data_IF_767473094140
#
_entry.id   IF_767473094140
#
_cell.length_a   1.000
_cell.length_b   1.000
_cell.length_c   1.000
_cell.angle_alpha   90.00
_cell.angle_beta   90.00
_cell.angle_gamma   90.00
#
_symmetry.space_group_name_H-M   'P 1'
#
loop_
_entity.id
_entity.type
_entity.pdbx_description
1 polymer ?
#
# COMPACT_ATOMS: atom_id res chain seq x y z
N UNK A 1 -30.79 -7.10 -33.75
CA UNK A 1 -30.95 -8.34 -34.08
C UNK A 1 -31.94 -8.38 -34.98
N UNK A 2 -32.30 -9.36 -36.14
CA UNK A 2 -33.38 -9.69 -37.33
C UNK A 2 -33.85 -10.57 -37.15
N UNK A 3 -35.14 -10.37 -37.88
CA UNK A 3 -36.55 -11.65 -37.65
C UNK A 3 -35.77 -13.00 -38.00
N UNK A 4 -34.75 -12.92 -38.99
CA UNK A 4 -34.73 -14.28 -39.10
C UNK A 4 -33.54 -14.90 -38.19
N UNK A 5 -33.26 -13.98 -36.90
CA UNK A 5 -32.97 -14.62 -36.03
C UNK A 5 -30.94 -14.23 -35.83
N UNK A 6 -30.54 -13.66 -37.23
CA UNK A 6 -29.58 -12.92 -37.45
C UNK A 6 -29.15 -11.74 -36.41
N UNK A 7 -27.55 -11.93 -35.99
CA UNK A 7 -27.44 -10.67 -35.53
C UNK A 7 -26.59 -9.35 -36.67
N UNK A 8 -26.91 -8.41 -36.88
CA UNK A 8 -25.97 -7.80 -37.37
C UNK A 8 -25.29 -6.43 -36.75
N UNK A 9 -24.09 -5.95 -36.68
CA UNK A 9 -23.27 -4.96 -36.13
C UNK A 9 -23.61 -3.48 -37.32
N UNK A 10 -24.06 -2.88 -36.74
CA UNK A 10 -24.34 -1.46 -37.54
C UNK A 10 -23.34 -0.54 -36.84
N UNK A 11 -22.31 -0.48 -38.34
CA UNK A 11 -21.25 0.43 -38.34
C UNK A 11 -21.44 1.73 -38.46
N UNK A 12 -22.07 2.37 -38.91
CA UNK A 12 -22.72 3.74 -39.27
C UNK A 12 -23.96 3.83 -40.05
N UNK A 13 -24.89 4.79 -39.59
CA UNK A 13 -25.77 5.50 -40.28
C UNK A 13 -25.89 6.93 -41.07
N UNK A 14 -25.71 6.79 -41.76
CA UNK A 14 -26.06 8.56 -42.59
C UNK A 14 -26.79 8.60 -43.33
N UNK A 15 -27.68 9.99 -43.08
CA UNK A 15 -28.66 10.70 -43.92
C UNK A 15 -28.28 10.99 -45.34
N UNK A 16 -28.98 10.18 -46.29
CA UNK A 16 -28.71 10.91 -47.49
C UNK A 16 -29.61 12.30 -47.85
N UNK A 17 -29.30 12.97 -48.91
CA UNK A 17 -29.78 14.08 -48.69
C UNK A 17 -31.25 14.23 -49.25
N UNK A 18 -31.67 13.23 -49.59
CA UNK A 18 -33.47 12.88 -50.06
C UNK A 18 -34.13 12.66 -48.67
N UNK A 19 -33.28 12.46 -47.44
CA UNK A 19 -34.38 12.29 -46.26
C UNK A 19 -34.31 10.67 -45.66
N UNK A 20 -33.52 9.74 -46.42
CA UNK A 20 -33.23 8.06 -46.40
C UNK A 20 -31.95 7.74 -45.41
N UNK A 21 -32.53 6.85 -44.85
CA UNK A 21 -30.88 6.23 -43.75
C UNK A 21 -30.82 5.12 -44.88
N UNK A 22 -29.50 5.38 -45.22
CA UNK A 22 -28.73 4.10 -45.33
C UNK A 22 -27.37 4.12 -44.24
N UNK A 23 -28.01 2.59 -44.07
CA UNK A 23 -27.64 1.62 -42.55
C UNK A 23 -26.77 0.90 -43.14
N UNK A 24 -25.38 0.86 -42.62
CA UNK A 24 -24.22 0.25 -43.03
C UNK A 24 -24.04 -1.13 -42.34
N UNK A 25 -24.27 -1.86 -42.25
CA UNK A 25 -24.17 -3.36 -41.61
C UNK A 25 -22.97 -4.65 -42.24
N UNK A 26 -22.70 -5.16 -41.17
CA UNK A 26 -21.53 -6.00 -40.85
C UNK A 26 -22.60 -7.33 -40.60
N UNK A 27 -21.95 -8.21 -40.99
CA UNK A 27 -22.15 -9.76 -40.35
C UNK A 27 -20.89 -10.03 -39.08
N UNK A 28 -21.04 -10.36 -37.82
CA UNK A 28 -20.11 -10.75 -37.20
C UNK A 28 -19.43 -12.13 -37.41
N UNK A 29 -20.26 -12.92 -37.95
CA UNK A 29 -19.92 -14.43 -38.07
C UNK A 29 -19.34 -14.49 -39.58
N UNK A 30 -19.32 -13.62 -40.69
CA UNK A 30 -18.41 -13.52 -41.38
C UNK A 30 -17.31 -12.90 -41.82
N UNK A 31 -16.02 -12.47 -40.97
CA UNK A 31 -15.14 -11.56 -41.33
C UNK A 31 -14.84 -10.96 -42.57
N UNK A 32 -14.84 -11.82 -43.49
CA UNK A 32 -14.19 -11.23 -45.04
C UNK A 32 -15.56 -11.16 -45.58
N UNK A 33 -17.03 -10.31 -44.67
CA UNK A 33 -18.00 -10.01 -45.60
C UNK A 33 -17.62 -8.18 -45.71
N UNK A 34 -17.78 -7.71 -46.69
CA UNK A 34 -18.05 -6.06 -47.10
C UNK A 34 -19.28 -5.72 -46.21
N UNK A 35 -18.94 -4.54 -45.83
CA UNK A 35 -19.88 -3.77 -45.46
C UNK A 35 -20.83 -3.99 -46.25
N UNK A 36 -22.36 -4.37 -45.88
CA UNK A 36 -23.37 -4.24 -46.87
C UNK A 36 -24.19 -2.85 -46.53
N UNK A 37 -24.49 -1.91 -47.60
CA UNK A 37 -25.48 -0.55 -47.16
C UNK A 37 -27.06 -0.94 -47.61
N UNK A 38 -27.71 -1.09 -46.52
CA UNK A 38 -29.18 -1.72 -46.74
C UNK A 38 -30.10 -0.42 -47.09
N UNK A 39 -30.94 -0.54 -47.91
CA UNK A 39 -31.98 0.77 -47.55
C UNK A 39 -33.20 0.53 -46.54
N UNK A 40 -33.32 1.96 -45.76
CA UNK A 40 -34.20 2.24 -44.58
C UNK A 40 -35.26 1.19 -44.98
N UNK A 41 -35.80 1.09 -45.81
CA UNK A 41 -37.21 0.13 -45.95
C UNK A 41 -36.70 -1.19 -46.00
N UNK A 42 -36.01 -1.77 -46.50
CA UNK A 42 -35.71 -3.30 -45.95
C UNK A 42 -35.15 -3.42 -45.03
N UNK A 43 -34.21 -2.21 -44.64
CA UNK A 43 -33.92 -2.75 -42.77
C UNK A 43 -34.87 -2.88 -42.17
N UNK A 44 -35.88 -1.81 -41.83
CA UNK A 44 -37.12 -1.70 -41.35
C UNK A 44 -37.72 -3.07 -41.31
N UNK A 45 -38.05 -3.39 -42.64
CA UNK A 45 -39.10 -4.95 -43.05
C UNK A 45 -38.17 -5.93 -42.12
N UNK A 46 -37.05 -5.74 -42.23
CA UNK A 46 -36.12 -7.60 -41.96
C UNK A 46 -35.86 -7.08 -40.11
N UNK A 47 -35.81 -6.22 -39.43
CA UNK A 47 -35.83 -5.66 -37.84
C UNK A 47 -36.79 -5.94 -37.22
N UNK A 48 -36.16 -6.96 -36.12
CA UNK A 48 -36.50 -7.08 -34.85
C UNK A 48 -37.41 -6.10 -34.02
N UNK A 49 -36.75 -4.86 -34.20
CA UNK A 49 -37.29 -3.88 -33.17
C UNK A 49 -36.03 -4.14 -31.81
N UNK A 50 -35.28 -5.00 -31.83
CA UNK A 50 -34.17 -5.01 -30.98
C UNK A 50 -33.04 -4.62 -31.14
N UNK A 51 -32.60 -3.40 -30.44
CA UNK A 51 -30.90 -3.09 -30.63
C UNK A 51 -30.36 -3.21 -29.38
N UNK A 52 -29.21 -3.82 -29.41
CA UNK A 52 -28.28 -4.30 -28.47
C UNK A 52 -26.84 -3.10 -28.45
N UNK A 53 -27.20 -1.41 -27.59
CA UNK A 53 -25.78 -0.73 -28.42
C UNK A 53 -24.76 -1.61 -26.90
N UNK A 54 -23.75 -2.09 -27.69
CA UNK A 54 -22.69 -2.35 -27.20
C UNK A 54 -21.56 -0.82 -27.51
N UNK A 55 -21.45 -0.24 -26.64
CA UNK A 55 -20.35 1.32 -26.21
C UNK A 55 -19.35 0.22 -26.19
N UNK A 56 -18.20 0.30 -26.82
CA UNK A 56 -17.04 0.16 -26.34
C UNK A 56 -16.87 1.03 -24.61
N UNK A 57 -17.14 0.60 -23.74
CA UNK A 57 -16.64 1.16 -23.01
C UNK A 57 -15.27 1.63 -23.10
N UNK A 58 -15.04 2.97 -23.31
CA UNK A 58 -13.65 3.77 -23.75
C UNK A 58 -13.63 3.79 -21.79
N UNK A 59 -13.24 2.75 -21.59
CA UNK A 59 -13.09 2.28 -20.28
C UNK A 59 -12.05 3.67 -19.81
N UNK A 60 -12.41 4.08 -19.20
CA UNK A 60 -11.83 5.39 -18.33
C UNK A 60 -10.36 5.05 -18.76
N UNK A 61 -10.33 6.19 -19.68
CA UNK A 61 -9.00 6.62 -19.68
C UNK A 61 -7.80 6.31 -18.45
N UNK A 62 -7.96 5.49 -17.84
CA UNK A 62 -6.39 5.08 -16.98
C UNK A 62 -5.52 4.89 -18.19
N UNK A 63 -5.02 6.19 -18.45
CA UNK A 63 -3.92 6.32 -18.41
C UNK A 63 -3.12 5.08 -17.74
N UNK A 64 -2.21 4.46 -18.32
CA UNK A 64 -1.10 3.75 -17.39
C UNK A 64 -0.47 4.40 -16.38
N UNK A 65 -1.04 5.12 -15.17
CA UNK A 65 -0.52 5.63 -14.54
C UNK A 65 0.14 4.89 -14.04
N UNK A 66 1.23 4.12 -14.14
CA UNK A 66 2.25 3.23 -13.25
C UNK A 66 2.02 3.87 -12.18
N UNK A 67 1.65 3.29 -11.02
CA UNK A 67 1.40 2.76 -9.32
C UNK A 67 2.72 4.14 -8.94
N UNK A 68 2.97 5.32 -9.16
CA UNK A 68 3.74 6.04 -8.52
C UNK A 68 3.13 6.94 -7.32
N UNK A 69 4.53 7.55 -6.60
CA UNK A 69 4.40 8.57 -5.43
C UNK A 69 2.92 9.69 -6.36
N UNK A 70 3.10 10.00 -7.31
CA UNK A 70 2.44 10.58 -7.88
C UNK A 70 0.86 10.47 -7.87
N UNK A 71 0.23 9.22 -7.06
CA UNK A 71 -0.89 8.74 -7.32
C UNK A 71 -1.21 8.94 -5.77
N UNK A 72 -0.61 8.64 -4.68
CA UNK A 72 -0.69 8.84 -3.55
C UNK A 72 -0.64 10.30 -3.15
N UNK A 73 0.00 11.06 -3.47
CA UNK A 73 -0.07 12.76 -3.10
C UNK A 73 -1.40 13.24 -3.53
N UNK A 74 -2.60 13.11 -3.99
CA UNK A 74 -3.92 13.73 -4.46
C UNK A 74 -4.78 13.06 -3.18
N UNK A 75 -4.53 11.55 -3.21
CA UNK A 75 -5.15 10.86 -1.95
C UNK A 75 -5.02 11.38 -0.41
N UNK A 76 -3.76 11.91 -0.53
CA UNK A 76 -3.53 12.18 1.19
C UNK A 76 -4.02 14.05 1.05
N UNK A 77 -3.57 14.30 -0.17
CA UNK A 77 -4.07 15.73 0.10
C UNK A 77 -5.62 15.91 -0.21
N UNK A 78 -6.51 15.01 -0.18
CA UNK A 78 -7.86 15.29 -0.22
C UNK A 78 -8.12 14.92 1.58
N UNK A 79 -7.22 14.89 2.77
CA UNK A 79 -7.44 14.59 4.02
C UNK A 79 -6.64 15.77 4.48
N UNK A 80 -6.02 16.45 3.91
CA UNK A 80 -5.14 17.90 4.46
C UNK A 80 -5.31 18.21 5.95
N UNK A 81 -6.93 18.93 5.89
CA UNK A 81 -7.48 19.17 7.24
C UNK A 81 -7.19 17.82 7.97
N UNK A 82 -7.03 16.91 8.26
CA UNK A 82 -7.41 15.82 9.16
C UNK A 82 -5.68 15.92 9.19
N UNK A 83 -4.48 15.59 8.07
CA UNK A 83 -2.93 15.97 8.90
C UNK A 83 -2.57 16.70 9.02
N UNK A 84 -3.21 18.29 8.75
CA UNK A 84 -2.57 19.31 9.71
C UNK A 84 -2.91 19.48 10.79
N UNK A 85 -4.04 19.20 11.53
CA UNK A 85 -5.06 18.69 12.95
C UNK A 85 -3.57 18.16 13.42
N UNK A 86 -3.24 17.06 12.76
CA UNK A 86 -2.36 15.78 13.48
C UNK A 86 -1.00 16.08 13.52
N UNK A 87 -0.81 17.00 12.57
CA UNK A 87 0.82 17.50 12.30
C UNK A 87 1.06 18.68 14.04
N UNK A 88 0.15 19.65 13.77
CA UNK A 88 -0.01 20.08 15.19
C UNK A 88 0.25 19.41 16.28
N UNK A 89 -1.07 18.20 16.77
CA UNK A 89 -0.95 17.65 17.40
C UNK A 89 0.29 16.88 18.17
N UNK A 90 1.08 16.48 16.97
CA UNK A 90 2.27 15.92 17.33
C UNK A 90 3.21 16.36 17.57
N UNK A 91 3.52 18.01 17.31
CA UNK A 91 4.47 18.96 17.55
C UNK A 91 4.00 19.45 19.07
N UNK A 92 2.20 19.43 19.18
CA UNK A 92 1.82 19.26 20.87
C UNK A 92 2.54 18.43 21.97
N UNK A 93 2.61 16.97 21.36
CA UNK A 93 3.15 15.74 21.93
C UNK A 93 4.48 15.97 22.34
N UNK A 94 5.40 15.84 20.82
CA UNK A 94 7.11 16.23 21.18
C UNK A 94 7.41 17.94 22.46
N UNK A 95 6.45 18.49 22.05
CA UNK A 95 6.70 19.60 23.31
C UNK A 95 6.52 19.41 24.97
N UNK A 96 5.43 18.47 25.03
CA UNK A 96 4.64 17.67 26.20
C UNK A 96 5.89 16.59 26.33
N UNK A 97 6.60 16.05 25.60
CA UNK A 97 7.49 14.74 25.54
C UNK A 97 8.65 15.24 26.49
N UNK A 98 9.28 16.82 26.52
CA UNK A 98 10.27 17.41 27.01
C UNK A 98 10.13 17.86 28.51
N UNK A 99 8.32 17.57 28.92
CA UNK A 99 8.57 17.54 30.39
C UNK A 99 8.92 16.73 31.63
N UNK A 100 9.67 15.64 31.01
CA UNK A 100 10.28 14.56 32.32
C UNK A 100 11.45 15.43 32.57
N UNK A 101 12.28 15.48 30.91
CA UNK A 101 13.59 16.41 31.00
C UNK A 101 13.59 17.40 31.66
N UNK A 102 12.96 18.59 31.89
CA UNK A 102 12.52 19.76 32.55
C UNK A 102 12.56 19.64 34.06
N UNK A 103 11.87 18.14 34.35
CA UNK A 103 11.29 17.79 35.90
C UNK A 103 12.96 17.19 36.36
N UNK A 104 13.47 16.45 35.51
CA UNK A 104 14.86 16.08 36.35
C UNK A 104 16.05 16.81 36.33
N UNK A 105 15.55 18.11 35.78
CA UNK A 105 16.90 19.61 35.52
C UNK A 105 16.41 20.07 36.92
N UNK A 106 14.95 20.49 37.25
CA UNK A 106 14.63 21.48 37.86
C UNK A 106 14.51 20.47 39.76
N UNK A 107 14.13 19.65 39.04
CA UNK A 107 14.53 18.37 40.33
C UNK A 107 15.93 18.46 40.88
N UNK A 108 17.08 18.33 40.23
CA UNK A 108 18.58 18.63 40.93
C UNK A 108 18.98 19.83 41.02
N UNK A 109 18.40 20.67 40.60
CA UNK A 109 18.86 22.35 40.66
C UNK A 109 18.25 22.72 42.19
N UNK A 110 17.07 22.60 41.95
CA UNK A 110 16.28 23.23 43.16
C UNK A 110 15.51 22.24 44.25
N UNK A 111 15.41 21.24 43.79
CA UNK A 111 14.67 20.02 45.03
C UNK A 111 15.85 19.49 45.94
N UNK A 112 17.34 18.98 45.22
CA UNK A 112 18.24 18.38 46.13
C UNK A 112 19.34 19.27 46.22
N UNK A 113 19.15 20.77 45.57
CA UNK A 113 20.48 21.68 46.29
C UNK A 113 19.93 22.27 47.54
N UNK A 114 18.55 22.84 47.06
CA UNK A 114 17.79 23.96 48.06
C UNK A 114 16.77 23.02 49.12
N UNK A 115 16.84 21.90 49.09
CA UNK A 115 15.67 21.14 49.93
C UNK A 115 13.82 21.58 49.65
N UNK A 116 13.78 22.16 48.10
CA UNK A 116 12.48 22.97 48.51
C UNK A 116 11.45 21.56 47.88
N UNK A 117 10.72 20.84 48.96
CA UNK A 117 9.95 19.98 48.66
C UNK A 117 8.44 20.44 47.98
N UNK A 118 8.02 21.32 48.30
CA UNK A 118 6.83 22.02 47.78
C UNK A 118 6.56 22.35 46.25
N UNK A 119 7.86 22.82 45.63
CA UNK A 119 8.45 22.35 44.61
C UNK A 119 8.21 21.37 43.78
N UNK A 120 8.56 19.96 44.30
CA UNK A 120 8.60 18.59 43.86
C UNK A 120 7.29 18.23 44.02
N UNK A 121 5.71 18.62 44.23
CA UNK A 121 4.82 18.42 44.13
C UNK A 121 4.17 18.83 43.26
N UNK A 122 4.58 20.03 42.82
CA UNK A 122 4.16 20.99 42.02
C UNK A 122 4.79 20.14 40.19
N UNK A 123 6.05 20.15 40.48
CA UNK A 123 6.26 19.69 39.40
C UNK A 123 5.73 18.26 39.13
N UNK A 124 5.86 17.20 40.06
CA UNK A 124 5.42 15.67 39.98
C UNK A 124 4.16 16.26 39.03
N UNK A 125 3.03 16.74 40.02
CA UNK A 125 1.78 17.03 39.48
C UNK A 125 2.00 17.57 37.79
N UNK A 126 2.12 18.21 37.35
CA UNK A 126 2.93 19.11 35.94
C UNK A 126 3.36 18.07 35.19
N UNK A 127 4.46 17.25 35.17
CA UNK A 127 4.56 16.24 34.50
C UNK A 127 3.74 14.89 34.34
N UNK A 128 3.09 15.20 35.45
CA UNK A 128 1.77 13.62 35.17
C UNK A 128 0.99 14.17 34.63
N UNK A 129 0.63 15.49 34.68
CA UNK A 129 -0.96 15.57 33.87
C UNK A 129 -0.43 16.14 32.07
N UNK A 130 1.14 15.94 32.32
CA UNK A 130 1.83 16.57 30.28
C UNK A 130 1.58 15.48 29.85
N UNK A 131 2.07 14.09 30.91
CA UNK A 131 2.09 12.81 30.25
C UNK A 131 0.45 12.27 30.23
N UNK A 132 0.17 12.64 30.61
CA UNK A 132 -1.14 11.95 30.27
C UNK A 132 -2.04 12.58 29.04
N UNK A 133 -2.04 14.07 28.73
CA UNK A 133 -2.46 14.90 27.56
C UNK A 133 -1.66 14.13 26.35
N UNK A 134 -0.11 14.24 26.72
CA UNK A 134 0.43 13.63 25.66
C UNK A 134 -0.01 11.93 25.17
N UNK A 135 -0.28 10.90 25.94
CA UNK A 135 -0.96 9.73 25.42
C UNK A 135 -2.20 9.84 24.68
N UNK A 136 -2.84 10.79 25.29
CA UNK A 136 -4.07 11.20 24.48
C UNK A 136 -4.24 11.62 23.13
N UNK A 137 -2.95 12.94 22.89
CA UNK A 137 -3.00 13.09 21.94
C UNK A 137 -2.49 12.21 20.73
N UNK A 138 -1.64 11.42 21.74
CA UNK A 138 -0.99 10.24 20.79
C UNK A 138 -1.56 9.44 20.00
N UNK A 139 -2.81 9.24 20.89
CA UNK A 139 -4.16 7.95 20.85
C UNK A 139 -5.13 9.01 19.48
N UNK A 140 -5.33 10.17 19.84
CA UNK A 140 -6.03 11.01 18.64
C UNK A 140 -5.17 11.10 17.16
N UNK A 141 -3.88 10.93 17.50
CA UNK A 141 -3.04 10.77 16.57
C UNK A 141 -3.17 9.47 15.56
N UNK A 142 -2.62 8.62 15.95
CA UNK A 142 -2.60 7.27 15.64
C UNK A 142 -3.79 6.80 15.11
N UNK A 143 -5.05 7.05 15.95
CA UNK A 143 -6.33 7.11 15.33
C UNK A 143 -6.73 7.56 14.19
N UNK A 144 -6.70 9.15 13.65
CA UNK A 144 -6.58 9.74 12.49
C UNK A 144 -5.41 9.00 11.43
N UNK A 145 -4.19 8.64 11.84
CA UNK A 145 -3.46 7.65 10.76
C UNK A 145 -4.18 6.65 10.21
N UNK A 146 -5.06 5.59 11.19
CA UNK A 146 -5.15 4.38 10.85
C UNK A 146 -6.81 4.97 10.39
N UNK A 147 -7.75 5.68 10.07
CA UNK A 147 -8.64 6.29 9.76
C UNK A 147 -7.93 6.61 8.30
N UNK A 148 -7.10 7.39 8.11
CA UNK A 148 -7.01 7.93 6.72
C UNK A 148 -6.29 6.37 6.16
N UNK A 149 -5.58 5.95 6.01
CA UNK A 149 -4.88 4.66 6.02
C UNK A 149 -5.37 3.73 5.38
N UNK A 150 -6.78 3.58 6.18
CA UNK A 150 -8.44 2.61 6.36
C UNK A 150 -8.78 2.93 5.07
N UNK A 151 -9.20 4.43 4.97
CA UNK A 151 -9.64 5.04 3.80
C UNK A 151 -9.56 4.66 2.32
N UNK A 152 -8.17 5.16 2.43
CA UNK A 152 -7.38 5.16 1.25
C UNK A 152 -6.87 3.64 0.82
N UNK A 153 -7.22 2.38 1.62
CA UNK A 153 -7.00 0.85 1.56
C UNK A 153 -8.19 0.86 0.62
N UNK A 154 -10.00 0.75 1.65
CA UNK A 154 -10.94 1.04 1.01
C UNK A 154 -11.41 1.08 -0.62
N UNK A 155 -10.66 2.14 -0.79
CA UNK A 155 -11.07 2.88 -1.96
C UNK A 155 -10.02 1.96 -3.12
N UNK A 156 -8.52 1.84 -2.57
CA UNK A 156 -7.77 1.21 -3.71
C UNK A 156 -8.03 -0.23 -4.13
N UNK A 157 -8.41 -0.93 -2.88
CA UNK A 157 -9.18 -2.53 -2.96
C UNK A 157 -10.75 -2.15 -3.68
N UNK A 158 -11.33 -0.96 -3.98
CA UNK A 158 -12.56 -1.33 -4.69
C UNK A 158 -11.90 -1.18 -6.48
N UNK A 159 -10.94 0.12 -6.69
CA UNK A 159 -10.32 0.34 -8.17
C UNK A 159 -9.74 -0.98 -8.51
N UNK A 160 -9.00 -1.48 -7.37
CA UNK A 160 -8.11 -2.94 -7.51
C UNK A 160 -9.22 -4.11 -8.20
N UNK A 161 -10.12 -4.20 -7.18
CA UNK A 161 -11.09 -5.05 -7.88
C UNK A 161 -12.14 -4.95 -9.23
N UNK A 162 -12.14 -3.64 -9.05
CA UNK A 162 -12.91 -3.44 -10.47
C UNK A 162 -12.26 -3.75 -11.73
N UNK A 163 -10.69 -3.07 -11.73
CA UNK A 163 -9.88 -3.74 -12.69
C UNK A 163 -9.27 -4.73 -13.07
N UNK A 164 -9.88 -5.77 -11.53
CA UNK A 164 -9.46 -6.88 -12.40
C UNK A 164 -10.93 -7.68 -13.05
N UNK A 165 -11.96 -7.22 -12.46
CA UNK A 165 -13.49 -7.54 -13.05
C UNK A 165 -13.43 -7.17 -14.23
N UNK A 166 -12.74 -5.93 -15.03
CA UNK A 166 -12.52 -5.97 -16.25
C UNK A 166 -11.83 -6.59 -17.56
N UNK A 167 -11.00 -7.33 -16.36
CA UNK A 167 -10.00 -8.14 -17.40
C UNK A 167 -10.57 -9.31 -18.37
N UNK A 168 -10.35 -9.09 -19.49
CA UNK A 168 -10.62 -10.63 -20.79
C UNK A 168 -10.64 -11.61 -20.08
N UNK A 169 -11.70 -12.91 -19.80
CA UNK A 169 -11.92 -14.27 -19.77
C UNK A 169 -11.15 -15.01 -20.31
N UNK A 170 -10.02 -14.40 -20.99
CA UNK A 170 -8.71 -15.30 -21.46
C UNK A 170 -7.51 -15.14 -20.36
N UNK A 171 -7.63 -14.06 -19.48
CA UNK A 171 -6.95 -13.82 -18.45
C UNK A 171 -6.94 -14.55 -17.21
N UNK A 172 -7.60 -14.86 -17.19
CA UNK A 172 -8.49 -15.52 -15.85
C UNK A 172 -7.98 -17.32 -16.17
N UNK A 173 -7.94 -17.54 -17.37
CA UNK A 173 -8.13 -19.20 -17.75
C UNK A 173 -6.27 -19.05 -17.72
N UNK A 174 -5.38 -18.51 -18.45
CA UNK A 174 -3.97 -18.19 -18.19
C UNK A 174 -3.47 -17.88 -16.81
N UNK A 175 -4.28 -17.28 -15.87
CA UNK A 175 -2.99 -16.92 -14.81
C UNK A 175 -3.64 -17.56 -13.81
N UNK A 176 -2.70 -18.32 -12.63
CA UNK A 176 -3.44 -18.70 -11.50
C UNK A 176 -4.16 -17.73 -10.46
N UNK A 177 -4.71 -18.24 -10.18
CA UNK A 177 -5.76 -17.67 -9.16
C UNK A 177 -5.22 -17.28 -7.65
N UNK A 178 -4.13 -18.14 -7.10
CA UNK A 178 -3.12 -17.20 -6.82
C UNK A 178 -2.59 -15.91 -6.58
N UNK A 179 -2.46 -15.25 -8.10
CA UNK A 179 -2.10 -14.05 -8.93
C UNK A 179 -3.12 -13.09 -8.22
N UNK A 180 -4.19 -13.53 -8.21
CA UNK A 180 -5.23 -12.65 -8.32
C UNK A 180 -5.69 -12.33 -6.88
N UNK A 181 -5.24 -13.51 -5.87
CA UNK A 181 -5.87 -13.23 -4.07
C UNK A 181 -4.47 -12.16 -3.91
N UNK A 182 -3.20 -12.47 -4.61
CA UNK A 182 -1.75 -11.89 -4.10
C UNK A 182 -1.94 -10.27 -4.57
N UNK A 183 -2.66 -10.00 -5.83
CA UNK A 183 -3.37 -8.59 -6.10
C UNK A 183 -4.18 -8.02 -5.08
N UNK A 184 -5.15 -8.87 -4.58
CA UNK A 184 -6.53 -7.93 -3.75
C UNK A 184 -5.63 -7.86 -2.61
N UNK A 185 -4.91 -8.83 -1.96
CA UNK A 185 -3.96 -8.22 -0.70
C UNK A 185 -2.93 -7.34 -1.07
N UNK A 186 -2.64 -6.68 -2.05
CA UNK A 186 -1.89 -5.73 -2.35
C UNK A 186 -1.86 -4.43 -1.74
N UNK A 187 -3.67 -4.32 -1.73
CA UNK A 187 -3.94 -2.82 -1.07
C UNK A 187 -3.94 -3.27 0.68
N UNK A 188 -3.69 -4.30 1.28
CA UNK A 188 -3.39 -4.19 2.69
C UNK A 188 -2.17 -3.91 2.97
N UNK A 189 -1.26 -4.59 2.07
CA UNK A 189 0.24 -4.09 2.61
C UNK A 189 0.75 -2.54 2.01
N UNK A 190 -0.56 -1.98 0.98
CA UNK A 190 0.00 -0.47 0.66
C UNK A 190 -1.14 0.07 2.30
N UNK A 191 -2.22 0.04 2.57
CA UNK A 191 -2.20 0.02 3.83
C UNK A 191 -1.16 0.21 4.79
N UNK A 192 -0.81 -0.40 5.00
CA UNK A 192 0.35 -0.56 6.19
C UNK A 192 1.84 0.16 6.16
N UNK A 193 2.12 0.14 4.72
CA UNK A 193 2.95 1.02 4.30
C UNK A 193 2.93 2.65 4.83
N UNK A 194 1.74 2.64 4.38
CA UNK A 194 1.12 4.20 4.08
C UNK A 194 0.96 4.48 5.94
N UNK A 195 0.29 3.92 6.01
CA UNK A 195 0.14 4.17 8.20
C UNK A 195 1.54 3.86 8.51
N UNK A 196 2.60 2.97 8.68
CA UNK A 196 3.49 2.70 9.45
C UNK A 196 4.94 3.51 8.74
N UNK A 197 4.72 3.45 7.54
CA UNK A 197 6.06 4.00 7.62
C UNK A 197 5.82 5.51 6.56
N UNK A 198 5.20 5.41 5.81
CA UNK A 198 4.55 6.96 5.47
C UNK A 198 4.47 8.37 6.22
N UNK A 199 3.16 7.76 6.67
CA UNK A 199 2.58 9.18 8.07
C UNK A 199 2.92 8.72 9.57
N UNK A 200 3.70 7.63 10.12
CA UNK A 200 4.39 7.77 11.15
C UNK A 200 5.53 8.37 11.02
N UNK A 201 6.45 8.10 9.57
CA UNK A 201 7.57 8.57 10.04
C UNK A 201 7.97 10.46 9.49
N UNK A 202 6.68 10.55 9.08
CA UNK A 202 6.35 12.31 8.84
C UNK A 202 6.49 12.69 9.82
N UNK A 203 5.31 12.17 10.71
CA UNK A 203 4.77 12.95 11.84
C UNK A 203 6.01 12.66 12.92
N UNK A 204 6.77 11.69 12.98
CA UNK A 204 8.28 11.74 13.91
C UNK A 204 9.54 12.57 13.84
N UNK A 205 9.34 12.95 12.30
CA UNK A 205 10.42 13.69 11.63
C UNK A 205 9.96 15.28 12.60
N UNK A 206 9.15 15.25 12.89
CA UNK A 206 8.65 16.97 13.75
C UNK A 206 9.19 17.02 14.82
N UNK A 207 9.92 15.53 15.68
CA UNK A 207 10.62 15.65 16.62
C UNK A 207 12.15 16.33 16.92
N UNK A 208 12.61 16.22 15.12
CA UNK A 208 13.41 17.04 14.93
C UNK A 208 13.48 18.64 14.81
N UNK A 209 12.54 18.97 14.71
CA UNK A 209 12.05 20.08 14.84
C UNK A 209 12.30 20.93 15.82
N UNK A 210 11.57 20.14 17.23
CA UNK A 210 11.54 20.24 18.32
C UNK A 210 12.55 20.46 19.82
N UNK A 211 13.30 18.84 19.14
CA UNK A 211 14.11 19.23 20.49
C UNK A 211 15.71 19.25 19.72
N UNK A 212 16.12 19.95 18.22
CA UNK A 212 17.19 20.16 18.02
C UNK A 212 17.07 22.19 18.51
N UNK A 213 16.22 22.78 18.27
CA UNK A 213 16.59 23.84 18.67
C UNK A 213 16.85 24.02 20.55
N UNK A 214 16.25 22.99 20.79
CA UNK A 214 15.84 22.94 22.13
C UNK A 214 17.75 22.47 23.01
N UNK A 215 17.90 21.78 22.38
CA UNK A 215 19.63 20.89 22.46
C UNK A 215 20.70 22.06 21.70
N UNK A 216 20.05 22.92 21.15
CA UNK A 216 21.06 24.24 20.67
C UNK A 216 21.38 24.99 21.44
N UNK A 217 19.87 25.57 22.42
CA UNK A 217 19.52 26.35 23.12
C UNK A 217 20.68 26.09 24.51
N UNK A 218 20.78 24.74 25.03
CA UNK A 218 21.55 24.02 25.72
C UNK A 218 22.87 24.01 25.94
N UNK A 219 23.49 23.55 24.91
CA UNK A 219 24.80 23.36 24.61
C UNK A 219 25.20 23.47 22.83
N UNK A 220 25.78 24.10 22.23
CA UNK A 220 25.89 24.30 20.97
C UNK A 220 26.90 22.90 20.28
N UNK A 221 27.93 22.97 21.34
CA UNK A 221 28.92 21.34 21.09
C UNK A 221 28.29 20.08 21.60
N UNK A 222 27.33 20.21 22.45
CA UNK A 222 26.45 18.41 22.95
C UNK A 222 25.59 18.83 21.89
N UNK A 223 24.62 19.54 21.01
CA UNK A 223 23.89 19.40 20.04
C UNK A 223 24.40 18.66 19.02
N UNK A 224 25.78 19.50 18.54
CA UNK A 224 26.67 19.01 17.26
C UNK A 224 27.28 17.36 17.51
N UNK A 225 27.32 16.98 19.04
CA UNK A 225 27.73 15.29 18.91
C UNK A 225 26.49 15.15 18.99
N UNK A 226 25.63 15.00 19.14
CA UNK A 226 23.93 13.96 19.04
C UNK A 226 23.99 14.42 17.58
N UNK A 227 23.75 15.67 17.06
CA UNK A 227 23.69 15.44 15.09
C UNK A 227 24.82 14.42 14.71
N UNK A 228 25.74 14.30 15.20
CA UNK A 228 27.00 13.59 14.49
C UNK A 228 26.90 12.02 14.98
N UNK A 229 26.50 11.35 15.78
CA UNK A 229 25.71 10.29 16.64
C UNK A 229 24.23 9.78 15.74
N UNK A 230 23.65 10.76 15.23
CA UNK A 230 22.05 10.62 14.49
C UNK A 230 22.05 10.05 13.00
N UNK A 231 23.46 11.04 12.54
CA UNK A 231 23.57 11.18 11.13
C UNK A 231 24.46 9.66 10.83
N UNK A 232 25.22 9.01 11.96
CA UNK A 232 25.82 7.81 11.78
C UNK A 232 25.16 6.68 11.73
N UNK A 233 24.13 6.65 13.20
CA UNK A 233 22.79 5.77 12.62
C UNK A 233 21.83 5.66 11.71
N UNK A 234 21.84 7.02 11.06
CA UNK A 234 20.80 6.67 10.08
C UNK A 234 21.46 6.20 9.11
N UNK A 235 23.00 6.69 8.23
CA UNK A 235 24.06 6.02 7.87
C UNK A 235 23.72 4.62 7.72
N UNK A 236 24.03 4.19 9.01
CA UNK A 236 23.85 2.46 9.09
C UNK A 236 22.70 2.48 9.02
N UNK A 237 21.63 2.58 9.42
CA UNK A 237 20.20 2.38 9.11
C UNK A 237 19.66 1.86 7.72
N UNK A 238 20.02 3.05 6.64
CA UNK A 238 19.96 3.06 5.51
C UNK A 238 20.74 2.17 4.28
N UNK A 239 22.17 1.89 5.20
CA UNK A 239 23.18 0.70 4.23
C UNK A 239 22.26 -0.44 4.65
N UNK A 240 21.71 -1.00 6.46
CA UNK A 240 21.16 -1.99 6.13
C UNK A 240 19.64 -2.17 5.49
N UNK A 241 18.75 -1.26 5.48
CA UNK A 241 17.75 -1.09 4.57
C UNK A 241 17.92 -1.17 3.02
N UNK A 242 19.08 -1.07 2.55
CA UNK A 242 19.58 -1.36 1.06
C UNK A 242 20.20 -2.52 0.94
N UNK A 243 21.15 -3.12 2.02
CA UNK A 243 21.51 -4.91 2.22
C UNK A 243 20.07 -5.74 2.34
N UNK A 244 19.56 -5.36 2.98
CA UNK A 244 17.78 -6.38 3.50
C UNK A 244 17.20 -6.17 2.09
N UNK A 245 16.96 -5.80 1.49
CA UNK A 245 16.33 -5.46 -0.20
C UNK A 245 16.93 -5.55 -0.84
N UNK A 246 17.84 -6.03 -0.71
CA UNK A 246 19.17 -7.33 -1.51
C UNK A 246 18.86 -8.40 -1.37
N UNK A 247 18.90 -8.79 -0.71
CA UNK A 247 18.28 -10.46 0.26
C UNK A 247 17.14 -10.80 -0.06
N UNK A 248 16.13 -9.54 0.24
CA UNK A 248 14.66 -9.79 0.05
C UNK A 248 14.28 -10.16 -1.65
N UNK A 249 15.27 -9.57 -2.27
CA UNK A 249 15.07 -10.06 -4.13
C UNK A 249 15.50 -11.24 -4.42
N UNK A 250 16.33 -12.11 -3.56
CA UNK A 250 16.52 -12.85 -3.65
C UNK A 250 16.01 -14.21 -2.62
N UNK A 251 15.42 -13.94 -2.00
CA UNK A 251 14.43 -14.94 -1.02
C UNK A 251 12.80 -14.81 -1.32
N UNK A 252 12.33 -13.51 -2.26
CA UNK A 252 11.26 -13.86 -2.23
C UNK A 252 10.65 -14.60 -3.87
N UNK A 253 11.47 -15.24 -4.44
CA UNK A 253 10.96 -15.97 -5.34
C UNK A 253 11.20 -17.27 -5.16
N UNK A 254 12.34 -17.69 -4.75
CA UNK A 254 12.29 -18.63 -3.60
C UNK A 254 10.91 -19.35 -2.59
N UNK A 255 10.39 -18.24 -2.30
CA UNK A 255 9.28 -18.08 -1.32
C UNK A 255 8.35 -18.28 -2.04
N UNK A 256 7.76 -17.92 -3.33
CA UNK A 256 6.59 -18.08 -4.36
C UNK A 256 7.11 -19.25 -4.46
N UNK A 257 8.01 -19.97 -4.93
CA UNK A 257 8.43 -21.43 -5.39
C UNK A 257 7.87 -22.40 -4.60
N UNK A 258 7.87 -22.27 -3.06
CA UNK A 258 7.29 -22.74 -1.91
C UNK A 258 6.18 -22.98 -2.03
N UNK A 259 5.77 -21.42 -2.27
CA UNK A 259 3.87 -21.55 -1.87
C UNK A 259 3.16 -21.88 -3.01
N UNK A 260 3.75 -21.89 -4.13
CA UNK A 260 3.47 -22.27 -5.23
C UNK A 260 3.29 -23.88 -5.46
N UNK A 261 4.47 -24.13 -4.64
CA UNK A 261 4.23 -25.89 -4.74
C UNK A 261 3.54 -26.73 -3.91
N UNK A 262 2.89 -25.67 -2.85
CA UNK A 262 1.32 -25.84 -1.65
C UNK A 262 0.41 -26.14 -2.29
N UNK A 263 0.07 -25.03 -3.01
CA UNK A 263 -1.09 -24.69 -3.75
C UNK A 263 -1.31 -25.80 -4.98
N UNK A 264 -0.47 -26.30 -5.71
CA UNK A 264 -0.07 -27.43 -6.75
C UNK A 264 -0.79 -28.17 -5.87
N UNK A 265 0.14 -29.10 -4.69
CA UNK A 265 -0.13 -30.31 -4.38
C UNK A 265 -1.46 -30.48 -3.53
N UNK A 266 -1.91 -28.86 -3.42
CA UNK A 266 -3.22 -28.87 -2.43
C UNK A 266 -4.68 -29.36 -3.41
N UNK A 267 -4.42 -28.45 -4.75
CA UNK A 267 -5.10 -28.61 -6.01
C UNK A 267 -5.32 -29.58 -6.64
N UNK A 268 -3.80 -30.83 -6.71
CA UNK A 268 -4.10 -31.92 -7.02
C UNK A 268 -3.84 -32.77 -6.14
N UNK A 269 -4.57 -32.96 -4.96
CA UNK A 269 -4.53 -33.93 -3.94
C UNK A 269 -5.02 -35.26 -4.39
N UNK A 270 -5.79 -35.55 -5.14
CA UNK A 270 -6.68 -36.83 -5.88
C UNK A 270 -5.69 -37.34 -6.63
N UNK A 271 -5.23 -36.65 -7.34
CA UNK A 271 -3.77 -37.44 -8.37
C UNK A 271 -2.75 -37.64 -7.57
N UNK A 272 -2.69 -36.96 -6.07
CA UNK A 272 -1.09 -36.97 -5.64
C UNK A 272 -1.81 -38.69 -5.23
N UNK A 273 -2.58 -38.80 -4.79
CA UNK A 273 -3.79 -39.95 -3.85
C UNK A 273 -3.36 -41.27 -4.65
N UNK A 274 -4.05 -41.17 -5.88
CA UNK A 274 -4.39 -42.22 -6.59
C UNK A 274 -3.26 -42.53 -7.49
N UNK A 275 -1.77 -41.79 -7.55
CA UNK A 275 -0.61 -42.19 -7.96
C UNK A 275 -0.02 -42.50 -6.91
N UNK A 276 0.14 -42.50 -5.76
CA UNK A 276 1.26 -42.55 -4.51
C UNK A 276 1.79 -41.80 -4.61
N UNK A 277 2.06 -40.67 -4.76
CA UNK A 277 3.04 -39.40 -4.98
C UNK A 277 3.34 -39.04 -4.04
N UNK A 278 3.31 -39.18 -2.84
CA UNK A 278 3.29 -38.11 -1.44
C UNK A 278 4.60 -38.67 -1.08
N UNK A 279 5.37 -39.62 -0.85
CA UNK A 279 6.69 -39.74 -1.26
C UNK A 279 7.52 -38.67 -1.99
N UNK A 280 7.37 -38.76 -2.75
CA UNK A 280 8.05 -37.73 -4.16
C UNK A 280 7.73 -36.26 -3.60
N UNK A 281 6.70 -35.79 -3.63
CA UNK A 281 6.11 -34.28 -2.83
C UNK A 281 6.55 -33.98 -1.61
N UNK A 282 7.03 -34.90 -0.82
CA UNK A 282 7.82 -34.65 0.89
C UNK A 282 8.97 -34.47 0.27
N UNK A 283 9.72 -35.05 -0.05
CA UNK A 283 10.77 -34.63 -0.47
C UNK A 283 10.97 -33.22 -2.04
N UNK A 284 10.29 -33.26 -2.30
CA UNK A 284 10.52 -31.68 -3.02
C UNK A 284 10.07 -30.57 -2.22
N UNK A 285 9.15 -30.95 -1.19
CA UNK A 285 8.75 -29.93 -0.12
C UNK A 285 10.27 -29.60 0.44
N UNK A 286 10.81 -31.13 1.23
CA UNK A 286 12.07 -30.79 1.96
C UNK A 286 12.89 -29.64 1.44
N UNK A 287 13.05 -30.38 -0.25
CA UNK A 287 14.07 -29.15 -0.62
C UNK A 287 13.76 -28.06 -0.82
N UNK A 288 12.62 -27.83 -1.54
CA UNK A 288 12.03 -26.05 -1.23
C UNK A 288 12.47 -25.49 0.12
N UNK A 289 11.96 -26.31 1.25
CA UNK A 289 11.84 -25.83 2.45
C UNK A 289 13.46 -25.44 2.71
N UNK A 290 14.29 -26.23 2.96
CA UNK A 290 15.26 -26.45 3.30
C UNK A 290 15.51 -24.79 2.22
N UNK A 291 15.73 -24.74 1.22
CA UNK A 291 16.68 -23.49 0.92
C UNK A 291 15.79 -22.08 0.85
N UNK A 292 14.55 -22.40 1.38
CA UNK A 292 14.03 -21.18 1.88
C UNK A 292 14.25 -20.79 3.31
N UNK A 293 14.62 -22.07 4.58
CA UNK A 293 14.80 -21.39 5.72
C UNK A 293 16.24 -20.80 5.31
N UNK A 294 17.63 -21.79 4.62
CA UNK A 294 18.40 -21.60 4.40
C UNK A 294 18.55 -20.11 4.63
N UNK A 295 18.19 -19.05 3.37
CA UNK A 295 17.94 -17.79 2.58
C UNK A 295 17.58 -16.90 4.01
N UNK A 296 16.38 -17.37 4.16
CA UNK A 296 15.86 -16.55 5.72
C UNK A 296 16.36 -16.53 6.81
N UNK A 297 17.29 -17.54 7.05
CA UNK A 297 18.33 -17.38 8.01
C UNK A 297 19.31 -15.99 7.63
N UNK A 298 19.94 -16.15 6.40
CA UNK A 298 20.82 -14.93 5.95
C UNK A 298 20.44 -13.58 6.31
N UNK A 299 19.16 -13.66 5.87
CA UNK A 299 18.48 -12.35 5.61
C UNK A 299 18.33 -11.92 7.26
N UNK A 300 17.59 -12.59 8.36
CA UNK A 300 17.75 -12.46 9.72
C UNK A 300 18.91 -12.21 10.30
N UNK A 301 20.09 -12.82 10.11
CA UNK A 301 21.34 -12.93 10.65
C UNK A 301 21.45 -11.63 10.21
N UNK A 302 21.48 -10.73 8.79
CA UNK A 302 22.16 -9.58 8.27
C UNK A 302 21.04 -8.34 9.26
N UNK A 303 19.53 -8.54 9.10
CA UNK A 303 18.75 -7.75 10.21
C UNK A 303 19.84 -7.34 11.62
N UNK A 304 19.34 -8.51 12.37
CA UNK A 304 20.05 -9.03 13.72
C UNK A 304 21.63 -7.78 14.33
N UNK A 305 22.12 -8.46 13.15
CA UNK A 305 23.61 -7.47 13.18
C UNK A 305 23.26 -6.06 13.39
N UNK A 306 22.56 -5.66 12.02
CA UNK A 306 21.94 -4.20 12.29
C UNK A 306 21.62 -3.23 13.40
N UNK A 307 20.50 -4.37 13.84
CA UNK A 307 19.39 -3.65 14.60
C UNK A 307 20.33 -3.54 16.41
N UNK A 308 20.87 -4.85 16.37
CA UNK A 308 21.93 -4.76 17.56
C UNK A 308 22.68 -3.68 17.44
N UNK A 309 23.69 -3.04 16.17
CA UNK A 309 24.33 -2.42 15.75
C UNK A 309 23.59 -0.75 16.37
N UNK A 310 22.70 -0.61 15.72
CA UNK A 310 21.52 0.42 16.13
C UNK A 310 21.43 0.46 17.73
N UNK A 311 20.99 -0.29 18.30
CA UNK A 311 20.55 -0.28 19.84
C UNK A 311 21.77 -0.07 20.73
N UNK A 312 23.00 -0.48 20.24
CA UNK A 312 24.03 -0.56 20.83
C UNK A 312 24.63 0.91 21.20
N UNK A 313 24.67 1.68 19.66
CA UNK A 313 24.83 2.76 19.47
C UNK A 313 23.57 4.02 19.84
N UNK A 314 22.30 3.36 20.46
CA UNK A 314 21.38 4.39 20.76
C UNK A 314 21.31 4.32 22.78
N UNK A 315 22.28 3.17 23.20
CA UNK A 315 21.93 2.89 24.72
C UNK A 315 23.20 4.31 25.10
#
# INVERSE_FOLDING_TARGET
MMRDGTVKIIVSCNETSEGLIDVQSMDPLDPSNKISIEDDKLFKQNWSGSIYLISKETGVSSQDRIFDWTWFIPELYRFKGLLSLTLIAAIITHILGLAPIVFIQISLDKVLNYGAVSTLYILIIGVCSALVFSGILSYVRDYVINFISTSIEARLSGDIFDKVMALPATTFQTTPNSEFENILQASVKIKSFISQQVLTTIFDATKIFVFLPVLFGYSPLLALVVVLFATTIGAISLFGKWRQKEEQKISSPIEAHKRRMIQSSIAGIETVKAFTLESSQRRDWRKASSSSIRQSLKGQITSMVITNINNTLTQ
#
